data_IF_148188582997
#
_entry.id   IF_148188582997
#
_cell.length_a   1.000
_cell.length_b   1.000
_cell.length_c   1.000
_cell.angle_alpha   90.00
_cell.angle_beta   90.00
_cell.angle_gamma   90.00
#
_symmetry.space_group_name_H-M   'P 1'
#
loop_
_entity.id
_entity.type
_entity.pdbx_description
1 polymer ?
#
# COMPACT_ATOMS: atom_id res chain seq x y z
N UNK A 1 23.17 51.01 5.46
CA UNK A 1 22.68 50.54 6.96
C UNK A 1 21.91 49.68 7.37
N UNK A 2 20.83 49.87 7.49
CA UNK A 2 19.84 49.26 7.91
C UNK A 2 19.75 47.48 7.25
N UNK A 3 19.96 47.65 6.34
CA UNK A 3 20.14 45.68 5.77
C UNK A 3 21.31 45.37 6.28
N UNK A 4 22.55 45.98 6.13
CA UNK A 4 23.89 45.24 6.98
C UNK A 4 23.46 45.17 8.17
N UNK A 5 22.67 46.23 8.95
CA UNK A 5 22.51 45.74 10.61
C UNK A 5 21.96 44.59 10.58
N UNK A 6 20.98 44.22 9.91
CA UNK A 6 20.11 43.24 9.60
C UNK A 6 21.45 41.84 9.27
N UNK A 7 21.84 41.59 8.44
CA UNK A 7 22.58 40.82 7.77
C UNK A 7 23.83 40.73 9.40
N UNK A 8 24.27 41.34 9.88
CA UNK A 8 25.25 41.27 10.80
C UNK A 8 24.35 40.30 12.08
N UNK A 9 23.12 41.11 12.52
CA UNK A 9 22.27 40.43 13.26
C UNK A 9 21.94 39.39 12.99
N UNK A 10 21.79 38.83 11.68
CA UNK A 10 21.37 37.22 10.99
C UNK A 10 22.34 36.63 11.20
N UNK A 11 23.62 36.86 10.85
CA UNK A 11 25.06 36.08 11.33
C UNK A 11 25.39 35.73 12.25
N UNK A 12 25.08 37.01 13.41
CA UNK A 12 25.24 35.85 14.82
C UNK A 12 24.03 35.26 15.40
N UNK A 13 22.50 35.55 14.81
CA UNK A 13 21.60 34.51 15.76
C UNK A 13 22.28 33.11 15.63
N UNK A 14 23.00 33.01 14.36
CA UNK A 14 23.79 32.07 13.61
C UNK A 14 25.13 30.99 14.54
N UNK A 15 25.44 31.53 15.24
CA UNK A 15 26.49 31.22 16.11
C UNK A 15 26.29 30.47 17.75
N UNK A 16 27.07 29.85 17.96
CA UNK A 16 26.79 28.85 18.92
C UNK A 16 26.55 30.66 20.46
N UNK A 17 25.30 29.86 20.90
CA UNK A 17 24.41 30.85 21.87
C UNK A 17 23.98 32.52 21.35
N UNK A 18 24.30 32.44 20.30
CA UNK A 18 24.11 33.64 19.63
C UNK A 18 22.45 34.23 19.51
N UNK A 19 21.95 33.08 18.99
CA UNK A 19 20.25 33.45 18.98
C UNK A 19 19.71 34.32 20.94
N UNK A 20 20.24 33.87 21.85
CA UNK A 20 19.55 34.00 22.71
C UNK A 20 20.21 35.80 23.05
N UNK A 21 21.43 35.79 22.81
CA UNK A 21 22.01 37.62 22.69
C UNK A 21 21.62 38.64 21.78
N UNK A 22 20.80 37.64 20.47
CA UNK A 22 19.99 38.39 20.07
C UNK A 22 18.81 38.57 20.07
N UNK A 23 18.04 37.99 20.62
CA UNK A 23 16.48 38.23 21.54
C UNK A 23 16.90 38.99 22.99
N UNK A 24 17.59 38.56 23.66
CA UNK A 24 17.98 39.58 24.68
C UNK A 24 18.71 41.08 24.19
N UNK A 25 18.73 40.99 23.19
CA UNK A 25 19.47 42.50 22.68
C UNK A 25 17.50 43.25 21.86
N UNK A 26 16.67 42.84 21.67
CA UNK A 26 15.62 43.15 21.01
C UNK A 26 14.51 43.08 22.21
N UNK A 27 14.45 42.59 23.55
CA UNK A 27 14.01 42.55 24.49
C UNK A 27 14.74 43.83 25.40
N UNK A 28 15.73 44.25 25.79
CA UNK A 28 16.68 45.46 25.53
C UNK A 28 15.80 46.78 24.41
N UNK A 29 15.59 46.35 23.40
CA UNK A 29 15.22 47.53 22.64
C UNK A 29 13.88 47.43 22.61
N UNK A 30 13.57 46.83 22.91
CA UNK A 30 11.73 46.90 23.31
C UNK A 30 11.50 48.04 24.32
N UNK A 31 12.55 47.26 25.60
CA UNK A 31 12.38 49.12 26.80
C UNK A 31 12.92 50.22 26.48
N UNK A 32 14.17 50.32 26.04
CA UNK A 32 14.23 51.68 25.38
C UNK A 32 14.02 52.41 24.47
N UNK A 33 12.90 51.55 23.76
CA UNK A 33 12.17 52.46 22.68
C UNK A 33 10.77 52.39 23.03
N UNK A 34 10.48 51.79 24.26
CA UNK A 34 8.87 51.83 24.58
C UNK A 34 7.95 51.19 23.42
N UNK A 35 8.71 49.78 22.76
CA UNK A 35 7.93 49.33 21.93
C UNK A 35 7.02 48.49 23.00
N UNK A 36 5.95 47.84 22.65
CA UNK A 36 5.30 47.16 23.58
C UNK A 36 5.06 45.49 23.27
N UNK A 37 5.41 45.21 22.26
CA UNK A 37 5.88 43.81 22.29
C UNK A 37 7.23 44.02 21.16
N UNK A 38 8.48 43.34 21.47
CA UNK A 38 9.62 43.00 20.98
C UNK A 38 9.98 42.81 19.54
N UNK A 39 10.08 43.61 18.40
CA UNK A 39 10.49 43.54 16.89
C UNK A 39 9.05 44.22 16.26
N UNK A 40 8.80 45.56 17.20
CA UNK A 40 7.36 46.39 16.59
C UNK A 40 7.96 47.21 15.74
N UNK A 41 9.14 47.77 15.79
CA UNK A 41 9.75 49.03 15.15
C UNK A 41 10.15 48.10 13.83
N UNK A 42 11.11 47.16 14.25
CA UNK A 42 11.31 46.19 12.88
C UNK A 42 10.01 45.82 11.87
N UNK A 43 9.51 45.93 12.66
CA UNK A 43 7.80 45.52 11.73
C UNK A 43 7.35 46.63 11.20
N UNK A 44 7.17 47.87 11.85
CA UNK A 44 6.81 48.91 11.07
C UNK A 44 7.77 49.30 10.13
N UNK A 45 8.83 48.87 10.26
CA UNK A 45 10.08 49.46 9.51
C UNK A 45 9.79 48.78 7.82
N UNK A 46 9.98 47.22 7.95
CA UNK A 46 9.00 46.56 7.32
C UNK A 46 8.02 46.98 6.24
N UNK A 47 6.99 46.93 7.25
CA UNK A 47 5.45 47.71 6.70
C UNK A 47 5.46 48.89 6.43
N UNK A 48 5.82 49.76 6.52
CA UNK A 48 6.37 51.03 5.86
C UNK A 48 6.98 51.06 4.63
N UNK A 49 6.24 51.00 3.35
CA UNK A 49 6.97 50.65 2.09
C UNK A 49 6.62 52.50 1.48
N UNK A 50 7.92 53.06 1.80
CA UNK A 50 8.01 54.44 1.23
C UNK A 50 9.09 54.58 0.49
N UNK A 51 9.84 53.88 0.48
CA UNK A 51 10.75 53.86 -0.77
C UNK A 51 11.57 52.39 -0.78
N UNK A 52 12.05 52.09 -2.01
CA UNK A 52 12.06 51.12 -3.04
C UNK A 52 13.68 50.44 -2.09
N UNK A 53 13.34 49.97 -1.28
CA UNK A 53 14.87 49.38 -1.21
C UNK A 53 14.65 47.63 -1.16
N UNK A 54 14.75 46.91 -1.81
CA UNK A 54 14.60 45.48 -1.91
C UNK A 54 15.92 44.47 -0.76
N UNK A 55 16.57 44.79 -0.81
CA UNK A 55 18.06 44.32 -0.52
C UNK A 55 17.68 44.44 1.24
N UNK A 56 17.12 45.59 1.55
CA UNK A 56 16.46 45.40 2.83
C UNK A 56 15.34 45.06 3.22
N UNK A 57 14.60 44.89 1.83
CA UNK A 57 13.45 43.75 2.39
C UNK A 57 13.99 42.07 2.42
N UNK A 58 14.70 42.09 1.36
CA UNK A 58 15.25 40.66 1.70
C UNK A 58 15.71 40.88 2.81
N UNK A 59 16.65 40.87 3.57
CA UNK A 59 17.78 41.07 4.57
C UNK A 59 16.73 41.02 5.82
N UNK A 60 15.87 41.81 5.88
CA UNK A 60 14.54 41.92 7.09
C UNK A 60 14.38 40.23 6.95
N UNK A 61 13.69 40.06 5.49
CA UNK A 61 12.94 39.03 5.73
C UNK A 61 13.77 37.33 5.84
N UNK A 62 14.89 37.41 5.77
CA UNK A 62 16.20 36.64 6.10
C UNK A 62 16.00 36.47 7.26
N UNK A 63 16.50 37.91 7.94
CA UNK A 63 16.60 38.17 9.52
C UNK A 63 15.47 37.14 10.53
N UNK A 64 13.99 37.51 10.18
CA UNK A 64 13.01 36.94 10.57
C UNK A 64 13.21 35.49 10.68
N UNK A 65 13.46 35.21 8.90
CA UNK A 65 13.42 33.26 8.96
C UNK A 65 14.44 32.90 9.57
N UNK A 66 15.50 33.67 9.72
CA UNK A 66 16.43 32.78 10.67
C UNK A 66 16.38 32.75 12.19
N UNK A 67 15.89 33.97 12.93
CA UNK A 67 15.48 34.29 14.10
C UNK A 67 14.25 33.66 14.59
N UNK A 68 13.11 33.01 13.51
CA UNK A 68 12.28 32.59 13.83
C UNK A 68 12.36 30.59 14.05
N UNK A 69 13.53 30.31 12.60
CA UNK A 69 13.40 29.06 12.30
C UNK A 69 14.75 28.65 12.59
N UNK A 70 15.15 28.94 13.23
CA UNK A 70 16.98 28.45 13.42
C UNK A 70 16.66 27.66 15.12
N UNK A 71 15.80 27.82 15.92
CA UNK A 71 15.30 27.55 17.03
C UNK A 71 15.37 25.73 16.54
N UNK A 72 16.03 24.95 18.17
CA UNK A 72 16.06 23.81 18.09
C UNK A 72 14.63 23.94 19.03
N UNK A 73 13.88 24.34 20.13
CA UNK A 73 12.91 24.21 20.58
C UNK A 73 11.77 24.58 19.46
N UNK A 74 10.65 23.14 19.18
CA UNK A 74 9.57 23.59 18.03
C UNK A 74 8.77 24.22 18.93
N UNK A 75 8.51 23.99 20.00
CA UNK A 75 7.50 24.68 20.72
C UNK A 75 8.02 26.01 21.00
N UNK A 76 9.08 26.50 21.21
CA UNK A 76 9.70 28.19 21.22
C UNK A 76 9.42 28.70 19.29
N UNK A 77 9.69 27.52 18.49
CA UNK A 77 9.74 28.12 17.29
C UNK A 77 8.08 28.77 17.07
N UNK A 78 7.43 28.06 17.33
CA UNK A 78 5.84 28.18 17.49
C UNK A 78 5.20 29.14 18.07
N UNK A 79 5.99 29.96 19.09
CA UNK A 79 5.45 30.75 19.96
C UNK A 79 6.83 32.65 19.13
N UNK A 80 7.20 32.40 18.60
CA UNK A 80 8.16 33.12 18.17
C UNK A 80 7.38 33.11 16.54
N UNK A 81 6.52 32.51 15.96
CA UNK A 81 6.08 32.57 14.71
C UNK A 81 4.44 33.38 14.89
N UNK A 82 4.06 33.38 16.74
CA UNK A 82 2.89 33.81 16.80
C UNK A 82 3.42 35.75 17.56
N UNK A 83 4.43 35.40 17.79
CA UNK A 83 4.81 36.57 18.06
C UNK A 83 5.12 37.75 16.83
N UNK A 84 5.31 36.86 15.42
CA UNK A 84 5.22 37.53 14.38
C UNK A 84 4.22 37.91 13.82
N UNK A 85 3.24 37.02 13.62
CA UNK A 85 1.57 36.53 13.24
C UNK A 85 1.07 38.20 14.03
N UNK A 86 1.24 37.90 15.20
CA UNK A 86 0.78 39.51 16.27
C UNK A 86 1.15 40.59 15.87
N UNK A 87 2.54 41.08 15.59
CA UNK A 87 2.43 41.84 14.62
C UNK A 87 2.22 42.16 13.28
N UNK A 88 1.37 41.13 12.58
CA UNK A 88 0.76 41.29 11.32
C UNK A 88 1.73 40.62 10.79
N UNK A 89 2.86 40.20 10.55
CA UNK A 89 3.63 39.23 9.77
C UNK A 89 2.80 38.77 8.63
N UNK A 90 1.70 38.08 8.59
CA UNK A 90 1.41 37.24 7.71
C UNK A 90 0.64 37.74 6.47
N UNK A 91 -0.26 38.57 7.13
CA UNK A 91 -1.04 39.66 6.24
C UNK A 91 0.01 40.56 5.18
N UNK A 92 1.09 40.54 6.06
CA UNK A 92 1.97 41.87 4.72
C UNK A 92 2.36 40.93 3.85
N UNK A 93 3.01 39.30 4.14
CA UNK A 93 3.35 38.81 3.38
C UNK A 93 2.54 38.14 1.91
N UNK A 94 1.93 38.03 2.56
CA UNK A 94 0.01 37.82 1.74
C UNK A 94 0.22 38.83 0.11
N UNK A 95 0.07 40.17 1.11
CA UNK A 95 -0.14 41.33 0.20
C UNK A 95 1.68 41.82 -0.73
N UNK A 96 2.99 41.28 0.29
CA UNK A 96 3.89 41.18 -0.87
C UNK A 96 3.99 40.26 -1.69
N UNK A 97 3.50 38.89 -1.55
CA UNK A 97 3.56 38.12 -2.81
C UNK A 97 2.65 38.54 -4.20
N UNK A 98 1.43 39.33 -3.67
CA UNK A 98 0.68 40.29 -4.74
C UNK A 98 1.08 41.55 -5.26
N UNK A 99 2.19 42.21 -4.60
CA UNK A 99 2.62 42.92 -5.11
C UNK A 99 4.00 43.29 -5.38
N UNK A 100 5.23 42.37 -4.77
CA UNK A 100 6.43 42.15 -5.61
C UNK A 100 6.47 40.90 -5.82
N UNK A 101 5.57 40.07 -7.03
CA UNK A 101 5.51 38.65 -7.49
C UNK A 101 7.07 38.33 -8.53
N UNK A 102 7.20 39.85 -9.05
CA UNK A 102 8.21 39.61 -10.40
C UNK A 102 9.76 40.11 -9.40
N UNK A 103 9.55 39.84 -8.10
CA UNK A 103 10.97 40.42 -7.33
C UNK A 103 11.26 38.82 -6.76
N UNK A 104 12.25 37.89 -7.91
CA UNK A 104 12.40 36.57 -7.12
C UNK A 104 13.31 36.37 -5.64
N UNK A 105 14.34 37.20 -5.64
CA UNK A 105 15.19 37.28 -4.94
C UNK A 105 14.35 37.41 -3.57
N UNK A 106 13.24 38.42 -3.56
CA UNK A 106 12.51 38.69 -2.39
C UNK A 106 11.09 37.58 -2.05
N UNK A 107 10.34 37.02 -3.31
CA UNK A 107 9.42 36.06 -3.14
C UNK A 107 10.21 34.70 -2.62
N UNK A 108 11.75 34.48 -2.55
CA UNK A 108 12.33 33.15 -2.42
C UNK A 108 12.40 33.23 -1.30
N UNK A 109 12.93 34.37 -0.35
CA UNK A 109 12.96 34.44 1.34
C UNK A 109 10.97 34.48 1.73
N UNK A 110 10.22 34.65 0.99
CA UNK A 110 9.23 34.91 1.54
C UNK A 110 8.25 33.54 1.18
N UNK A 111 8.92 32.74 0.53
CA UNK A 111 8.66 31.22 0.33
C UNK A 111 9.58 30.16 1.43
N UNK A 112 10.68 30.42 1.67
CA UNK A 112 11.64 29.93 2.49
C UNK A 112 11.15 30.07 4.03
N UNK A 113 10.06 31.05 4.59
CA UNK A 113 9.80 31.30 5.30
C UNK A 113 7.95 30.63 5.97
N UNK A 114 7.13 30.55 4.50
CA UNK A 114 6.30 29.88 4.30
C UNK A 114 6.02 28.47 4.61
N UNK A 115 7.46 27.80 3.39
CA UNK A 115 7.83 26.42 3.32
C UNK A 115 8.19 26.09 5.27
N UNK A 116 8.87 26.78 6.31
CA UNK A 116 8.97 26.43 7.24
C UNK A 116 8.01 27.07 8.25
N UNK A 117 6.67 27.70 8.06
CA UNK A 117 5.34 27.73 8.82
C UNK A 117 5.06 26.42 9.13
N UNK A 118 4.61 26.32 10.89
CA UNK A 118 4.20 25.57 11.72
C UNK A 118 2.77 25.66 12.16
N UNK A 119 2.39 25.13 11.19
CA UNK A 119 0.16 24.94 11.17
C UNK A 119 0.41 23.62 12.29
N UNK A 120 -0.09 24.18 13.51
CA UNK A 120 -0.37 23.39 14.30
C UNK A 120 -1.55 22.75 14.34
N UNK A 121 -2.95 23.60 13.56
CA UNK A 121 -4.10 23.05 13.21
C UNK A 121 -4.36 21.90 12.39
N UNK A 122 -3.31 21.89 11.10
CA UNK A 122 -3.23 21.18 10.41
C UNK A 122 -2.52 19.95 10.51
N UNK A 123 -1.24 20.49 11.43
CA UNK A 123 -0.72 18.98 12.35
C UNK A 123 -1.77 17.98 13.16
N UNK A 124 -2.40 18.34 13.47
CA UNK A 124 -3.53 18.04 14.67
C UNK A 124 -4.69 16.93 13.31
N UNK A 125 -5.15 17.82 12.69
CA UNK A 125 -6.18 16.81 11.43
C UNK A 125 -5.50 15.68 11.07
N UNK A 126 -4.31 16.19 10.72
CA UNK A 126 -3.25 15.13 9.95
C UNK A 126 -2.92 13.86 10.96
N UNK A 127 -2.86 13.77 12.09
CA UNK A 127 -2.42 13.16 13.67
C UNK A 127 -4.02 12.23 13.97
N UNK A 128 -5.17 12.92 13.93
CA UNK A 128 -6.02 12.58 13.96
C UNK A 128 -7.08 11.43 12.85
N UNK A 129 -6.19 12.04 11.47
CA UNK A 129 -6.58 11.13 10.40
C UNK A 129 -5.34 10.21 10.15
N UNK A 130 -4.21 10.04 10.78
CA UNK A 130 -3.45 8.87 10.97
C UNK A 130 -3.94 8.35 11.84
N UNK A 131 -4.68 8.51 13.14
CA UNK A 131 -4.78 7.46 14.26
C UNK A 131 -6.26 6.50 13.74
N UNK A 132 -6.83 7.27 12.20
CA UNK A 132 -8.32 6.72 12.18
C UNK A 132 -7.77 5.65 11.29
N UNK A 133 -6.75 6.26 10.48
CA UNK A 133 -6.17 4.84 9.51
C UNK A 133 -5.47 3.95 10.39
N UNK A 134 -4.70 4.16 11.23
CA UNK A 134 -4.55 2.84 11.93
C UNK A 134 -5.15 1.85 12.53
N UNK A 135 -6.15 2.73 12.87
CA UNK A 135 -8.06 2.24 13.67
C UNK A 135 -7.95 0.88 13.10
N UNK A 136 -8.07 1.52 11.60
CA UNK A 136 -8.67 0.75 10.31
C UNK A 136 -7.90 -0.56 9.67
N UNK A 137 -6.40 -0.20 9.58
CA UNK A 137 -5.29 -1.39 9.88
C UNK A 137 -5.43 -2.57 10.71
N UNK A 138 -5.68 -2.01 12.03
CA UNK A 138 -5.59 -3.00 12.97
C UNK A 138 -7.13 -4.08 13.06
N UNK A 139 -8.26 -3.32 12.57
CA UNK A 139 -9.09 -4.10 12.11
C UNK A 139 -9.58 -5.05 11.32
N UNK A 140 -8.41 -4.42 9.91
CA UNK A 140 -8.04 -5.68 8.78
C UNK A 140 -7.11 -6.83 9.36
N UNK A 141 -6.14 -6.33 9.88
CA UNK A 141 -5.37 -7.53 10.53
C UNK A 141 -5.82 -8.20 11.45
N UNK A 142 -7.13 -8.22 12.62
CA UNK A 142 -7.89 -8.74 12.84
C UNK A 142 -8.99 -9.96 12.08
N UNK A 143 -9.22 -9.05 11.03
CA UNK A 143 -10.19 -10.07 9.65
C UNK A 143 -9.45 -10.79 9.18
N UNK A 144 -8.00 -10.35 8.96
CA UNK A 144 -7.16 -11.65 8.10
C UNK A 144 -6.90 -12.77 8.79
N UNK A 145 -6.31 -11.91 10.59
CA UNK A 145 -6.23 -13.54 11.09
C UNK A 145 -7.32 -14.26 11.40
N UNK A 146 -8.10 -13.96 11.81
CA UNK A 146 -9.35 -14.63 11.51
C UNK A 146 -9.95 -15.80 10.51
N UNK A 147 -10.04 -15.30 9.14
CA UNK A 147 -9.94 -15.47 7.61
C UNK A 147 -8.82 -16.43 7.54
N UNK A 148 -7.87 -16.71 8.22
CA UNK A 148 -6.49 -17.03 8.11
C UNK A 148 -6.63 -18.52 9.12
N UNK A 149 -6.92 -18.70 10.47
CA UNK A 149 -7.84 -19.21 11.57
C UNK A 149 -8.57 -20.25 10.33
N UNK A 150 -9.86 -19.83 9.98
CA UNK A 150 -11.12 -20.73 9.33
C UNK A 150 -10.55 -21.03 8.01
N UNK A 151 -9.79 -20.77 7.08
CA UNK A 151 -8.78 -21.36 6.39
C UNK A 151 -7.92 -22.51 6.61
N UNK A 152 -6.68 -22.46 7.77
CA UNK A 152 -5.99 -23.79 8.49
C UNK A 152 -7.19 -24.87 8.83
N UNK A 153 -8.58 -24.58 9.50
CA UNK A 153 -9.51 -25.18 9.66
C UNK A 153 -10.10 -25.99 8.55
N UNK A 154 -10.17 -25.15 7.18
CA UNK A 154 -10.84 -26.20 6.41
C UNK A 154 -9.89 -27.30 5.39
N UNK A 155 -8.73 -26.41 5.49
CA UNK A 155 -7.02 -26.80 4.83
C UNK A 155 -7.25 -28.23 5.63
N UNK A 156 -7.23 -28.30 6.63
CA UNK A 156 -7.09 -29.64 7.95
C UNK A 156 -8.39 -30.51 7.64
N UNK A 157 -9.49 -29.94 7.76
CA UNK A 157 -10.62 -31.13 7.18
C UNK A 157 -10.39 -31.75 5.66
N UNK A 158 -10.18 -30.80 4.58
CA UNK A 158 -9.72 -31.51 3.65
C UNK A 158 -8.06 -32.44 3.69
N UNK A 159 -7.38 -32.01 4.15
CA UNK A 159 -6.58 -33.24 4.62
C UNK A 159 -6.97 -34.39 5.43
N UNK A 160 -7.65 -34.27 6.34
CA UNK A 160 -7.99 -35.54 7.22
C UNK A 160 -8.93 -36.32 6.04
N UNK A 161 -9.78 -35.87 5.09
CA UNK A 161 -10.78 -36.39 4.59
C UNK A 161 -9.74 -37.22 3.40
N UNK A 162 -8.70 -36.24 3.03
CA UNK A 162 -7.58 -37.10 1.76
C UNK A 162 -6.89 -38.30 2.45
N UNK A 163 -6.85 -38.51 3.35
CA UNK A 163 -6.20 -39.67 4.73
C UNK A 163 -6.88 -40.65 4.59
N UNK A 164 -8.45 -40.48 4.62
CA UNK A 164 -9.81 -41.23 4.91
C UNK A 164 -9.78 -42.25 3.95
N UNK A 165 -9.85 -41.23 2.54
CA UNK A 165 -9.86 -41.28 1.45
C UNK A 165 -9.05 -42.33 0.89
N UNK A 166 -7.52 -42.09 0.96
CA UNK A 166 -6.55 -42.90 0.84
C UNK A 166 -6.36 -44.23 1.53
N UNK A 167 -6.54 -44.20 2.85
CA UNK A 167 -6.65 -45.18 3.66
C UNK A 167 -7.67 -46.90 2.81
N UNK A 168 -8.88 -45.91 2.50
CA UNK A 168 -10.46 -46.90 2.10
C UNK A 168 -9.69 -47.12 0.49
N UNK A 169 -9.06 -46.87 -0.15
CA UNK A 169 -8.72 -47.07 -1.83
C UNK A 169 -7.80 -48.24 -1.14
N UNK A 170 -6.83 -47.70 -0.32
CA UNK A 170 -5.11 -48.76 -0.53
C UNK A 170 -5.99 -50.13 0.59
N UNK A 171 -7.35 -50.23 1.47
CA UNK A 171 -8.15 -51.30 1.68
C UNK A 171 -8.84 -52.36 0.68
N UNK A 172 -9.38 -51.42 -0.33
CA UNK A 172 -10.18 -51.86 -1.76
C UNK A 172 -9.18 -52.36 -2.48
N UNK A 173 -7.94 -51.74 -2.95
CA UNK A 173 -6.63 -52.74 -3.90
C UNK A 173 -6.06 -53.88 -2.85
N UNK A 174 -6.12 -53.70 -1.92
CA UNK A 174 -5.98 -55.32 -0.79
C UNK A 174 -6.78 -56.37 -1.46
N UNK A 175 -8.21 -55.96 -1.47
CA UNK A 175 -9.27 -57.18 -1.53
C UNK A 175 -9.08 -57.37 -2.85
N UNK A 176 -8.54 -56.60 -3.57
CA UNK A 176 -8.51 -57.12 -5.16
C UNK A 176 -7.84 -57.44 -5.90
N UNK A 177 -7.00 -57.26 -5.02
CA UNK A 177 -5.75 -58.09 -4.90
C UNK A 177 -6.08 -59.67 -4.50
N UNK A 178 -6.60 -60.08 -3.86
CA UNK A 178 -7.45 -60.79 -2.96
C UNK A 178 -8.11 -61.84 -4.12
N UNK A 179 -9.30 -61.21 -3.97
CA UNK A 179 -9.87 -61.83 -5.07
C UNK A 179 -9.38 -62.41 -6.44
N UNK A 180 -8.17 -61.51 -7.02
CA UNK A 180 -7.86 -61.63 -8.64
C UNK A 180 -6.78 -63.19 -8.20
N UNK A 181 -6.01 -63.30 -7.15
CA UNK A 181 -5.21 -64.58 -6.56
C UNK A 181 -6.24 -65.79 -6.77
N UNK A 182 -7.62 -65.56 -5.37
CA UNK A 182 -8.12 -66.54 -5.70
C UNK A 182 -8.55 -67.22 -7.01
N UNK A 183 -9.19 -65.82 -7.96
CA UNK A 183 -9.33 -66.67 -9.22
C UNK A 183 -8.72 -67.07 -9.91
N UNK A 184 -7.28 -66.27 -9.74
CA UNK A 184 -6.04 -67.41 -10.69
C UNK A 184 -5.62 -68.35 -10.18
N UNK A 185 -5.44 -68.84 -9.00
CA UNK A 185 -5.87 -70.51 -8.05
C UNK A 185 -6.99 -70.81 -8.94
N UNK A 186 -7.68 -70.63 -8.86
CA UNK A 186 -8.99 -71.20 -9.36
C UNK A 186 -8.89 -71.47 -10.99
N UNK A 187 -8.63 -70.60 -11.49
CA UNK A 187 -7.81 -70.78 -12.67
C UNK A 187 -7.10 -72.03 -13.42
N UNK A 188 -6.13 -72.11 -12.51
CA UNK A 188 -4.88 -72.57 -12.30
C UNK A 188 -5.20 -74.37 -12.18
N UNK A 189 -6.05 -74.12 -11.15
CA UNK A 189 -6.74 -75.89 -10.94
C UNK A 189 -8.04 -76.17 -12.46
N UNK A 190 -8.43 -75.70 -12.45
CA UNK A 190 -9.51 -75.51 -13.74
C UNK A 190 -8.62 -76.19 -14.87
N UNK A 191 -7.94 -75.76 -15.37
CA UNK A 191 -6.84 -75.84 -16.53
C UNK A 191 -6.05 -77.08 -16.24
N UNK A 192 -5.76 -77.26 -15.12
CA UNK A 192 -4.92 -78.80 -14.75
C UNK A 192 -5.85 -79.60 -14.78
N UNK A 193 -7.24 -79.64 -14.71
CA UNK A 193 -8.11 -80.51 -14.12
C UNK A 193 -8.74 -80.56 -15.75
N UNK A 194 -8.87 -79.77 -16.66
CA UNK A 194 -9.28 -79.81 -17.88
C UNK A 194 -7.93 -80.40 -18.70
N UNK A 195 -6.71 -80.61 -18.67
CA UNK A 195 -5.43 -80.88 -19.06
C UNK A 195 -5.47 -82.31 -19.06
N UNK A 196 -5.92 -83.32 -17.68
CA UNK A 196 -5.86 -84.23 -17.66
C UNK A 196 -7.04 -84.73 -18.12
N UNK A 197 -8.14 -84.35 -18.04
CA UNK A 197 -9.17 -85.15 -18.90
C UNK A 197 -9.24 -84.85 -20.60
N UNK A 198 -7.98 -83.82 -20.84
CA UNK A 198 -7.52 -84.05 -22.64
C UNK A 198 -6.65 -85.41 -22.86
N UNK A 199 -5.83 -85.68 -21.83
CA UNK A 199 -4.99 -86.33 -21.99
C UNK A 199 -5.96 -88.10 -21.75
N UNK A 200 -6.92 -87.94 -21.61
CA UNK A 200 -7.48 -89.43 -21.37
C UNK A 200 -8.31 -89.50 -22.91
N UNK A 201 -7.53 -88.85 -23.47
CA UNK A 201 -8.26 -88.68 -24.96
C UNK A 201 -7.46 -88.63 -25.59
N UNK A 202 -6.41 -89.46 -26.71
CA UNK A 202 -6.22 -89.26 -28.06
C UNK A 202 -7.26 -88.71 -29.16
N UNK A 203 -7.14 -88.30 -30.32
CA UNK A 203 -7.52 -87.83 -30.98
C UNK A 203 -7.93 -88.83 -32.05
N UNK A 204 -9.35 -88.60 -32.87
CA UNK A 204 -9.31 -87.87 -34.17
C UNK A 204 -10.16 -86.48 -34.64
N UNK A 205 -10.10 -86.00 -35.90
CA UNK A 205 -10.10 -84.77 -36.21
C UNK A 205 -11.72 -85.15 -37.17
N UNK A 206 -11.94 -83.58 -37.79
CA UNK A 206 -12.86 -83.40 -38.61
C UNK A 206 -14.23 -83.66 -38.83
N UNK A 207 -14.74 -81.96 -38.90
CA UNK A 207 -15.94 -82.35 -40.71
C UNK A 207 -17.41 -82.41 -40.70
N UNK A 208 -17.97 -80.97 -40.65
CA UNK A 208 -19.12 -81.06 -41.26
C UNK A 208 -19.79 -79.59 -40.56
N UNK A 209 -20.01 -78.44 -41.13
CA UNK A 209 -19.99 -77.74 -42.95
C UNK A 209 -21.64 -77.00 -42.49
N UNK A 210 -21.53 -75.34 -42.70
CA UNK A 210 -22.45 -74.78 -43.71
C UNK A 210 -24.23 -74.74 -42.66
N UNK A 211 -24.58 -73.61 -42.82
CA UNK A 211 -24.96 -72.70 -43.87
C UNK A 211 -25.15 -70.82 -43.55
N UNK A 212 -24.99 -70.12 -44.37
CA UNK A 212 -25.34 -68.55 -44.45
C UNK A 212 -26.06 -68.13 -43.20
N UNK A 213 -25.83 -66.44 -42.96
CA UNK A 213 -26.20 -65.31 -44.27
C UNK A 213 -25.10 -64.34 -43.91
N UNK A 214 -24.83 -63.47 -44.49
CA UNK A 214 -24.11 -61.81 -44.60
C UNK A 214 -24.86 -61.02 -44.51
N UNK A 215 -25.06 -59.33 -44.70
CA UNK A 215 -24.86 -58.53 -43.38
C UNK A 215 -25.97 -57.08 -44.09
N UNK A 216 -26.31 -56.29 -43.45
CA UNK A 216 -25.32 -55.20 -43.29
C UNK A 216 -26.01 -54.88 -41.83
N UNK A 217 -25.52 -53.40 -41.15
CA UNK A 217 -24.27 -52.53 -41.18
C UNK A 217 -24.58 -51.18 -40.74
N UNK A 218 -22.99 -50.39 -40.81
CA UNK A 218 -23.30 -49.18 -40.20
C UNK A 218 -23.89 -48.25 -41.00
N UNK A 219 -24.41 -47.55 -40.46
CA UNK A 219 -24.09 -45.66 -40.86
C UNK A 219 -23.58 -45.02 -40.07
N UNK A 220 -22.47 -44.48 -40.34
CA UNK A 220 -22.33 -42.61 -40.00
C UNK A 220 -23.28 -41.79 -40.35
N UNK A 221 -23.43 -40.76 -39.45
CA UNK A 221 -23.18 -39.52 -39.72
C UNK A 221 -23.64 -38.28 -39.00
N UNK A 222 -23.35 -37.48 -38.78
CA UNK A 222 -23.56 -35.65 -37.92
C UNK A 222 -24.79 -35.67 -38.10
N UNK A 223 -25.25 -34.31 -37.11
CA UNK A 223 -25.91 -33.07 -37.01
C UNK A 223 -27.56 -32.71 -36.76
N UNK A 224 -27.67 -32.30 -35.56
CA UNK A 224 -27.88 -30.88 -35.35
C UNK A 224 -29.35 -30.16 -35.44
N UNK A 225 -29.96 -29.46 -35.08
CA UNK A 225 -31.14 -28.67 -35.32
C UNK A 225 -32.30 -29.14 -34.12
N UNK A 226 -33.41 -29.01 -32.89
CA UNK A 226 -33.39 -27.32 -32.63
C UNK A 226 -35.00 -27.39 -33.00
N UNK A 227 -36.10 -26.73 -32.16
CA UNK A 227 -35.63 -25.38 -31.01
C UNK A 227 -36.80 -25.45 -30.55
N UNK A 228 -37.30 -24.57 -29.86
CA UNK A 228 -38.05 -24.15 -28.64
C UNK A 228 -38.87 -24.49 -27.60
N UNK A 229 -39.17 -24.37 -26.76
CA UNK A 229 -39.25 -22.81 -25.33
C UNK A 229 -39.59 -23.31 -24.19
N UNK A 230 -39.53 -22.55 -23.02
CA UNK A 230 -38.62 -21.72 -22.62
C UNK A 230 -38.67 -21.46 -21.33
N UNK A 231 -37.27 -21.15 -20.48
CA UNK A 231 -37.85 -19.83 -19.42
C UNK A 231 -37.00 -19.50 -18.58
N UNK A 232 -35.77 -18.95 -18.92
CA UNK A 232 -35.13 -17.82 -17.85
C UNK A 232 -34.70 -18.69 -16.06
N UNK A 233 -33.45 -18.64 -15.56
CA UNK A 233 -32.19 -17.24 -15.74
C UNK A 233 -31.15 -18.01 -14.96
N UNK A 234 -29.66 -17.30 -14.90
CA UNK A 234 -28.93 -16.43 -16.07
C UNK A 234 -27.38 -16.58 -15.92
N UNK A 235 -26.05 -16.69 -16.12
CA UNK A 235 -24.93 -15.86 -16.64
C UNK A 235 -24.28 -16.51 -14.85
N UNK A 236 -22.84 -16.89 -15.01
CA UNK A 236 -22.29 -17.26 -16.29
C UNK A 236 -20.81 -17.33 -15.92
N UNK A 237 -19.46 -18.51 -16.33
CA UNK A 237 -18.51 -18.63 -16.70
C UNK A 237 -17.49 -17.79 -15.47
N UNK A 238 -16.36 -18.63 -15.27
CA UNK A 238 -15.19 -18.73 -14.48
C UNK A 238 -14.29 -17.87 -15.02
N UNK A 239 -13.63 -16.83 -14.90
CA UNK A 239 -12.61 -16.04 -15.70
C UNK A 239 -11.96 -15.38 -14.54
N UNK A 240 -10.35 -16.11 -14.35
CA UNK A 240 -9.72 -15.64 -13.40
C UNK A 240 -8.70 -14.31 -13.70
N UNK A 241 -8.79 -13.70 -12.79
CA UNK A 241 -8.36 -11.59 -12.91
C UNK A 241 -6.81 -12.45 -12.88
N UNK A 242 -6.00 -10.78 -13.91
CA UNK A 242 -4.27 -11.35 -13.54
C UNK A 242 -4.36 -10.36 -12.31
N UNK A 243 -3.00 -10.53 -11.97
CA UNK A 243 -2.96 -9.90 -10.46
C UNK A 243 -2.04 -8.44 -10.71
N UNK A 244 -2.73 -7.46 -9.89
CA UNK A 244 -2.42 -6.49 -9.79
C UNK A 244 -0.91 -5.83 -9.96
N UNK A 245 -0.94 -5.24 -10.22
CA UNK A 245 0.70 -4.41 -10.35
C UNK A 245 1.70 -4.21 -8.97
N UNK A 246 2.97 -4.33 -9.02
CA UNK A 246 3.97 -4.14 -7.57
C UNK A 246 3.69 -2.53 -7.32
N UNK A 247 3.63 -1.93 -6.16
CA UNK A 247 4.25 -0.70 -6.30
C UNK A 247 5.53 -0.53 -6.76
N UNK A 248 5.74 0.48 -7.42
CA UNK A 248 7.15 1.38 -7.79
C UNK A 248 7.59 1.38 -6.69
N UNK A 249 9.15 1.07 -6.09
CA UNK A 249 10.27 1.81 -5.47
C UNK A 249 9.97 3.00 -5.45
N UNK A 250 9.70 4.04 -4.24
CA UNK A 250 10.42 4.88 -4.20
C UNK A 250 12.27 5.01 -4.59
N UNK A 251 12.94 6.31 -4.89
CA UNK A 251 14.39 6.01 -4.86
C UNK A 251 14.65 6.74 -4.13
N UNK A 252 15.51 5.47 -3.31
CA UNK A 252 16.18 6.04 -2.06
C UNK A 252 17.07 7.07 -1.88
N UNK A 253 17.16 8.30 -0.79
CA UNK A 253 18.08 9.22 -1.22
C UNK A 253 19.49 8.88 -1.06
N UNK A 254 20.28 9.61 -1.58
CA UNK A 254 21.71 9.80 -1.67
C UNK A 254 22.51 11.05 -0.38
#
# INVERSE_FOLDING_TARGET
CKALILELLAAVCLVELGHDVILNAFDNFRIICQERHRFETLMKSFTQISEFNFDYMVACMQFINIVVHSVQDMNYRVHLQEEFKLLGLDDCLKKYQELYGECDRFILQIQAYLDNYFDVGQLLEDSETKQQAIGKVSELEEQLAIANERFQDVEQEHVNKTTELQKALNLAEEQVEFVKKERDDITQTLNTLRRNHNHERGSPSSSTSSISSAPPGAPTSASSYSTITSNHNVYSSNCIPPPPPFPTQMPRPV
#
